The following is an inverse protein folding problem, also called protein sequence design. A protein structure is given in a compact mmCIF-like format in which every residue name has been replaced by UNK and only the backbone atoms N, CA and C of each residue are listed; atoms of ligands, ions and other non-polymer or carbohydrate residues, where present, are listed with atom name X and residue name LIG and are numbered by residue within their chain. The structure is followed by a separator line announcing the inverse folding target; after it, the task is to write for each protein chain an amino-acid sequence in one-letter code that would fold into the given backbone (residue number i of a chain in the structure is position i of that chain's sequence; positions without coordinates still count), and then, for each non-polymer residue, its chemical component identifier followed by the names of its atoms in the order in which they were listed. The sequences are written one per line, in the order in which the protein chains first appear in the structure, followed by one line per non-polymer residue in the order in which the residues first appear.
data_IF_640023654303
#
_entry.id   IF_640023654303
#
_cell.length_a   1.000
_cell.length_b   1.000
_cell.length_c   1.000
_cell.angle_alpha   90.00
_cell.angle_beta   90.00
_cell.angle_gamma   90.00
#
_symmetry.space_group_name_H-M   'P 1'
#
loop_
_entity.id
_entity.type
_entity.pdbx_description
1 polymer ?
#
# COMPACT_ATOMS: atom_id res chain seq x y z
N UNK A 1 17.73 35.29 -54.18
CA UNK A 1 16.87 34.38 -54.39
C UNK A 1 17.05 33.79 -52.93
N UNK A 2 15.60 34.39 -52.13
CA UNK A 2 15.70 33.35 -50.93
C UNK A 2 14.95 32.79 -50.91
N UNK A 3 15.35 31.41 -50.09
CA UNK A 3 13.99 30.40 -49.62
C UNK A 3 15.52 29.58 -48.69
N UNK A 4 15.76 29.08 -47.66
CA UNK A 4 15.24 29.44 -46.35
C UNK A 4 15.71 28.88 -45.13
N UNK A 5 16.78 29.52 -44.09
CA UNK A 5 15.48 29.64 -42.67
C UNK A 5 14.95 28.20 -42.80
N UNK A 6 14.75 27.01 -42.78
CA UNK A 6 14.19 26.21 -42.92
C UNK A 6 14.78 24.90 -41.66
N UNK A 7 16.04 24.56 -42.69
CA UNK A 7 16.75 23.75 -42.03
C UNK A 7 17.48 23.97 -40.59
N UNK A 8 17.09 25.15 -40.28
CA UNK A 8 17.71 25.77 -38.82
C UNK A 8 16.65 25.59 -37.97
N UNK A 9 15.21 25.92 -38.17
CA UNK A 9 13.84 26.28 -37.85
C UNK A 9 13.47 24.79 -37.24
N UNK A 10 14.12 23.40 -37.22
CA UNK A 10 13.79 22.21 -37.11
C UNK A 10 14.70 21.54 -36.08
N UNK A 11 15.47 22.88 -35.47
CA UNK A 11 16.09 22.11 -34.12
C UNK A 11 15.67 23.27 -33.48
N UNK A 12 14.07 24.18 -33.16
CA UNK A 12 13.67 24.66 -32.26
C UNK A 12 12.31 24.31 -31.81
N UNK A 13 12.25 23.35 -32.07
CA UNK A 13 10.82 22.74 -31.17
C UNK A 13 11.42 21.43 -30.45
N UNK A 14 12.63 20.85 -30.50
CA UNK A 14 12.41 19.93 -29.41
C UNK A 14 13.17 20.03 -28.57
N UNK A 15 12.73 21.65 -27.74
CA UNK A 15 12.32 21.18 -26.15
C UNK A 15 10.73 20.86 -26.38
N UNK A 16 10.43 19.54 -26.56
CA UNK A 16 9.56 18.84 -26.16
C UNK A 16 10.29 18.74 -24.53
N UNK A 17 9.51 19.34 -23.84
CA UNK A 17 9.69 19.16 -22.19
C UNK A 17 9.77 17.92 -22.07
N UNK A 18 10.81 17.11 -21.55
CA UNK A 18 10.92 16.04 -21.25
C UNK A 18 9.79 15.83 -19.89
N UNK A 19 8.81 15.50 -20.83
CA UNK A 19 7.60 14.91 -19.31
C UNK A 19 8.11 14.01 -18.51
N UNK A 20 8.78 14.17 -17.28
CA UNK A 20 8.77 12.68 -16.67
C UNK A 20 8.02 11.96 -16.85
N UNK A 21 8.46 10.63 -17.03
CA UNK A 21 7.66 9.75 -17.61
C UNK A 21 7.46 9.21 -16.26
N UNK A 22 5.23 9.19 -15.72
CA UNK A 22 5.28 9.23 -14.30
C UNK A 22 5.55 7.70 -13.87
N UNK A 23 5.74 7.54 -12.52
CA UNK A 23 5.95 6.68 -11.45
C UNK A 23 4.55 5.23 -12.00
N UNK A 24 4.73 4.02 -12.11
CA UNK A 24 3.27 3.60 -12.47
C UNK A 24 2.58 3.53 -11.12
N UNK A 25 1.30 3.64 -11.10
CA UNK A 25 0.88 3.08 -9.48
C UNK A 25 -0.98 2.25 -9.83
N UNK A 26 -0.85 2.13 -8.25
CA UNK A 26 -1.59 0.89 -8.59
C UNK A 26 -2.67 0.84 -9.49
N UNK A 27 -3.43 2.01 -9.75
CA UNK A 27 -4.30 2.40 -10.77
C UNK A 27 -4.45 1.77 -12.21
N UNK A 28 -2.98 1.51 -12.73
CA UNK A 28 -2.19 1.13 -13.83
C UNK A 28 -2.27 -0.66 -14.07
N UNK A 29 -2.65 -1.22 -12.40
CA UNK A 29 -2.87 -2.29 -12.69
C UNK A 29 -4.05 -2.82 -13.41
N UNK A 30 -4.26 -4.41 -13.95
CA UNK A 30 -5.14 -5.14 -14.58
C UNK A 30 -6.55 -5.11 -13.30
N UNK A 31 -6.06 -5.50 -12.04
CA UNK A 31 -7.06 -5.04 -10.88
C UNK A 31 -7.88 -4.39 -10.39
N UNK A 32 -9.22 -4.44 -10.11
CA UNK A 32 -9.58 -3.24 -9.25
C UNK A 32 -9.15 -2.94 -8.14
N UNK A 33 -8.77 -1.48 -8.16
CA UNK A 33 -8.38 -0.93 -6.93
C UNK A 33 -9.29 -0.84 -5.92
N UNK A 34 -9.37 -1.46 -4.82
CA UNK A 34 -10.91 -1.25 -3.91
C UNK A 34 -10.54 -0.21 -2.90
N UNK A 35 -9.31 -0.02 -2.47
CA UNK A 35 -9.31 1.44 -1.57
C UNK A 35 -7.65 1.33 -1.46
N UNK A 36 -6.92 2.83 -1.52
CA UNK A 36 -5.91 2.99 -1.78
C UNK A 36 -5.48 4.32 -0.48
N UNK A 37 -4.44 4.33 0.74
CA UNK A 37 -4.07 5.12 0.90
C UNK A 37 -2.66 5.12 1.11
N UNK A 38 -2.35 6.36 0.52
CA UNK A 38 -1.03 6.79 0.16
C UNK A 38 -0.67 7.97 1.54
N UNK A 39 0.67 7.92 2.27
CA UNK A 39 0.61 8.81 3.64
C UNK A 39 1.87 9.55 2.77
N UNK A 40 2.44 9.70 1.64
CA UNK A 40 2.87 10.49 1.08
C UNK A 40 2.01 11.81 0.21
N UNK A 41 1.28 11.70 0.01
CA UNK A 41 -0.04 12.28 -1.09
C UNK A 41 -0.62 13.44 -0.07
N UNK A 42 0.08 14.23 0.38
CA UNK A 42 -0.91 15.29 1.10
C UNK A 42 -2.07 15.49 1.15
N UNK A 43 -2.68 15.78 -0.17
CA UNK A 43 -3.88 16.21 -0.58
C UNK A 43 -5.11 15.06 0.17
N UNK A 44 -4.18 14.12 0.19
CA UNK A 44 -5.53 13.05 0.95
C UNK A 44 -5.31 13.23 2.39
N UNK A 45 -3.93 13.97 3.33
CA UNK A 45 -3.87 13.85 4.93
C UNK A 45 -5.34 15.29 5.27
N UNK A 46 -5.85 15.03 5.92
CA UNK A 46 -6.19 16.09 6.96
C UNK A 46 -5.76 15.79 8.41
N UNK A 47 -5.19 17.05 8.41
CA UNK A 47 -4.30 16.98 9.99
C UNK A 47 -5.07 18.58 11.02
N UNK A 48 -4.97 18.12 12.20
CA UNK A 48 -5.42 19.02 13.23
C UNK A 48 -4.08 19.31 14.00
N UNK A 49 -2.82 20.19 14.21
CA UNK A 49 -2.26 20.38 15.38
C UNK A 49 -0.99 18.76 15.03
N UNK A 50 -1.07 18.62 13.45
CA UNK A 50 0.55 17.26 13.68
C UNK A 50 -0.74 16.32 13.90
N UNK A 51 -2.10 15.84 14.16
CA UNK A 51 -2.60 15.01 13.90
C UNK A 51 -3.76 14.39 12.93
N UNK A 52 -3.71 13.68 12.97
CA UNK A 52 -4.55 12.89 11.71
C UNK A 52 -5.71 12.99 11.74
N UNK A 53 -6.89 13.70 11.23
CA UNK A 53 -8.12 13.10 11.17
C UNK A 53 -9.25 12.85 10.59
N UNK A 54 -8.54 12.84 9.41
CA UNK A 54 -8.79 12.24 8.15
C UNK A 54 -7.78 11.56 7.05
N UNK A 55 -7.67 10.51 6.44
CA UNK A 55 -6.74 10.08 5.29
C UNK A 55 -7.92 9.90 4.19
N UNK A 56 -7.88 10.10 3.13
CA UNK A 56 -8.43 9.82 1.80
C UNK A 56 -8.03 8.49 1.27
N UNK A 57 -9.34 8.02 0.73
CA UNK A 57 -9.21 7.26 -0.09
C UNK A 57 -8.91 7.69 -1.56
N UNK A 58 -8.04 6.88 -2.35
CA UNK A 58 -7.63 7.52 -3.46
C UNK A 58 -8.33 6.98 -4.50
N UNK A 59 -9.04 6.14 -3.92
CA UNK A 59 -10.34 5.71 -5.42
C UNK A 59 -11.45 6.49 -5.20
N UNK A 60 -12.57 5.87 -6.45
CA UNK A 60 -14.08 6.41 -6.10
C UNK A 60 -14.84 5.78 -5.21
N UNK A 61 -14.10 4.91 -4.69
CA UNK A 61 -14.97 4.44 -3.62
C UNK A 61 -14.93 4.98 -1.95
N UNK A 62 -14.57 6.12 -2.17
CA UNK A 62 -14.52 7.10 -1.00
C UNK A 62 -14.51 6.60 0.09
N UNK A 63 -13.51 5.17 0.56
CA UNK A 63 -13.41 4.76 1.67
C UNK A 63 -12.48 5.48 2.91
N UNK A 64 -12.44 6.48 3.07
CA UNK A 64 -11.99 7.45 3.71
C UNK A 64 -11.93 7.04 4.79
N UNK A 65 -10.62 7.19 6.04
CA UNK A 65 -10.41 6.63 7.19
C UNK A 65 -10.62 7.94 8.27
N UNK A 66 -11.33 7.78 9.05
CA UNK A 66 -11.16 8.87 10.34
C UNK A 66 -11.05 8.66 11.41
N UNK A 67 -10.79 9.59 12.02
CA UNK A 67 -10.96 9.63 13.55
C UNK A 67 -10.64 10.98 14.20
N UNK A 68 -10.79 11.15 15.38
CA UNK A 68 -10.94 12.32 16.59
C UNK A 68 -10.86 12.28 17.80
N UNK A 69 -10.51 12.97 18.56
CA UNK A 69 -9.96 13.18 19.83
C UNK A 69 -8.40 12.64 20.00
N UNK A 70 -8.48 11.96 20.94
CA UNK A 70 -7.01 11.43 21.15
C UNK A 70 -6.83 10.39 20.62
N UNK A 71 -7.29 9.64 19.58
CA UNK A 71 -7.18 8.36 19.11
C UNK A 71 -6.62 8.66 17.66
N UNK A 72 -6.08 9.96 17.47
CA UNK A 72 -5.67 10.22 16.07
C UNK A 72 -4.43 9.74 16.50
N UNK A 73 -3.46 9.09 15.49
CA UNK A 73 -2.11 9.08 14.52
C UNK A 73 -1.57 10.33 14.36
N UNK A 74 -0.17 10.29 14.69
CA UNK A 74 0.06 11.73 14.58
C UNK A 74 0.69 11.39 12.96
N UNK A 75 0.96 12.74 11.92
CA UNK A 75 1.41 12.84 10.64
C UNK A 75 3.20 13.45 11.14
N UNK A 76 4.18 12.69 10.32
CA UNK A 76 5.31 12.82 10.22
C UNK A 76 5.75 13.21 8.59
N UNK A 77 6.12 14.80 8.78
CA UNK A 77 5.93 15.26 7.11
C UNK A 77 6.92 14.86 6.23
N UNK A 78 8.18 14.84 6.85
CA UNK A 78 9.31 14.07 6.34
C UNK A 78 10.47 13.19 7.11
N UNK A 79 9.73 12.12 6.73
CA UNK A 79 10.13 10.64 7.41
C UNK A 79 10.84 9.57 6.84
N UNK A 80 10.53 8.93 5.57
CA UNK A 80 10.85 7.67 5.36
C UNK A 80 11.05 8.42 3.34
N UNK A 81 12.51 8.26 3.24
CA UNK A 81 12.72 8.28 1.30
C UNK A 81 12.05 10.00 1.30
N UNK A 82 12.47 10.96 2.26
CA UNK A 82 11.91 12.83 2.39
C UNK A 82 10.46 12.75 2.44
N UNK A 83 9.76 11.22 2.60
CA UNK A 83 8.37 11.78 2.54
C UNK A 83 7.51 11.45 3.93
N UNK A 84 6.12 11.75 3.38
CA UNK A 84 5.25 12.06 5.00
C UNK A 84 4.42 10.28 5.39
N UNK A 85 4.58 9.99 6.68
CA UNK A 85 4.22 8.97 7.01
C UNK A 85 3.31 9.35 8.09
N UNK A 86 2.07 8.26 8.37
CA UNK A 86 1.03 8.16 8.98
C UNK A 86 1.76 7.20 10.69
N UNK A 87 2.03 7.98 11.75
CA UNK A 87 2.69 7.01 12.68
C UNK A 87 1.37 6.55 13.98
N UNK A 88 0.94 5.44 14.16
CA UNK A 88 0.63 4.81 15.09
C UNK A 88 0.93 4.75 16.03
N UNK A 89 0.80 4.67 17.31
CA UNK A 89 2.14 5.53 18.65
C UNK A 89 2.00 3.92 19.60
N UNK A 90 1.32 2.88 19.46
CA UNK A 90 1.23 1.52 20.01
C UNK A 90 0.30 1.58 21.27
N UNK A 91 -0.66 2.94 21.70
CA UNK A 91 -1.30 3.59 22.66
C UNK A 91 -2.77 3.74 22.29
N UNK A 92 -3.14 4.29 21.81
CA UNK A 92 -4.88 3.97 21.76
C UNK A 92 -4.76 4.57 19.89
N UNK A 93 -4.11 4.99 19.26
CA UNK A 93 -4.37 5.03 17.72
C UNK A 93 -5.17 3.91 16.73
N UNK A 94 -6.25 4.47 16.32
CA UNK A 94 -6.64 4.22 15.48
C UNK A 94 -7.49 4.67 14.27
N UNK A 95 -7.44 4.57 12.58
CA UNK A 95 -8.40 4.53 12.04
C UNK A 95 -9.39 4.22 11.31
N UNK A 96 -10.32 4.36 10.87
CA UNK A 96 -11.73 3.79 10.21
C UNK A 96 -12.72 4.21 8.73
N UNK A 97 -12.56 3.34 7.67
CA UNK A 97 -14.22 3.77 7.24
C UNK A 97 -15.12 3.91 7.92
N UNK A 98 -16.18 5.07 7.78
CA UNK A 98 -17.20 4.60 8.25
C UNK A 98 -18.22 3.47 7.83
N UNK A 99 -17.78 3.21 6.75
CA UNK A 99 -19.23 1.99 5.96
C UNK A 99 -18.20 2.13 4.81
N UNK A 100 -18.12 0.34 3.86
CA UNK A 100 -17.52 -0.07 3.10
C UNK A 100 -18.56 -1.12 2.27
N UNK A 101 -18.16 -1.35 0.80
CA UNK A 101 -18.97 -2.51 0.10
C UNK A 101 -17.86 -3.51 0.94
N UNK A 102 -18.19 -4.69 1.08
CA UNK A 102 -17.52 -6.19 1.53
C UNK A 102 -17.11 -6.18 -0.01
N UNK A 103 -15.72 -6.50 0.33
CA UNK A 103 -14.85 -6.63 -0.83
C UNK A 103 -14.77 -8.50 -0.36
N UNK A 104 -15.36 -9.26 -1.07
CA UNK A 104 -15.03 -10.76 -1.25
C UNK A 104 -13.92 -11.35 -1.85
N UNK A 105 -14.11 -12.47 -1.46
CA UNK A 105 -12.44 -13.30 -1.90
C UNK A 105 -12.67 -13.49 -3.58
N UNK A 106 -11.28 -13.86 -4.49
CA UNK A 106 -10.25 -13.38 -3.71
C UNK A 106 -10.05 -12.03 -3.92
N UNK A 107 -9.21 -11.66 -2.60
CA UNK A 107 -8.54 -10.38 -2.44
C UNK A 107 -6.88 -10.39 -2.02
N UNK A 108 -6.14 -9.08 -2.45
CA UNK A 108 -4.88 -8.82 -2.25
C UNK A 108 -5.13 -7.47 -1.26
N UNK A 109 -3.78 -7.74 -0.28
CA UNK A 109 -3.56 -6.51 0.52
C UNK A 109 -2.07 -6.03 0.31
N UNK A 110 -1.63 -4.87 0.16
CA UNK A 110 -0.43 -4.63 0.03
C UNK A 110 -0.06 -3.49 0.97
N UNK A 111 1.01 -3.57 1.81
CA UNK A 111 1.63 -2.61 2.82
C UNK A 111 3.08 -2.19 2.76
N UNK A 112 3.06 -0.82 2.92
CA UNK A 112 4.30 -0.51 3.00
C UNK A 112 4.45 -0.07 4.40
N UNK A 113 5.16 -0.16 5.28
CA UNK A 113 5.50 0.22 6.88
C UNK A 113 6.95 0.26 6.75
N UNK A 114 7.06 0.74 8.66
CA UNK A 114 7.91 0.21 9.13
C UNK A 114 7.45 -0.29 10.99
N UNK A 115 8.15 -1.19 11.20
CA UNK A 115 7.38 -2.03 12.60
C UNK A 115 7.76 -1.39 13.49
N UNK A 116 7.48 -0.43 14.48
CA UNK A 116 8.66 0.04 15.46
C UNK A 116 8.79 -0.71 17.04
N UNK A 117 7.62 -1.73 16.94
CA UNK A 117 7.87 -2.32 18.15
C UNK A 117 6.95 -3.93 17.83
N UNK A 118 7.44 -4.91 18.95
CA UNK A 118 6.90 -5.92 19.02
C UNK A 118 6.25 -6.50 20.03
N UNK A 119 4.71 -5.77 19.52
CA UNK A 119 3.68 -5.15 20.77
C UNK A 119 2.98 -7.20 20.53
N UNK A 120 2.33 -7.29 21.84
CA UNK A 120 2.08 -8.84 21.87
C UNK A 120 0.19 -8.43 21.36
N UNK A 121 0.04 -9.24 19.85
CA UNK A 121 -1.18 -8.73 19.65
C UNK A 121 -1.45 -7.78 18.67
N UNK A 122 -0.86 -6.44 18.17
CA UNK A 122 -1.27 -6.17 17.47
C UNK A 122 -2.01 -5.94 16.16
N UNK A 123 -2.56 -5.09 16.02
CA UNK A 123 -3.57 -4.81 14.39
C UNK A 123 -3.10 -3.47 13.81
N UNK A 124 -3.35 -3.96 12.55
CA UNK A 124 -2.58 -3.29 11.41
C UNK A 124 -3.93 -2.62 10.27
N UNK A 125 -5.13 -4.06 10.20
CA UNK A 125 -5.70 -3.74 9.71
C UNK A 125 -7.27 -5.10 10.20
N UNK A 126 -8.03 -4.27 10.46
CA UNK A 126 -9.11 -4.93 11.24
C UNK A 126 -10.67 -4.89 10.45
N UNK A 127 -11.59 -5.85 10.57
CA UNK A 127 -13.12 -6.03 9.88
C UNK A 127 -13.86 -5.72 11.43
N UNK A 128 -15.07 -5.61 11.00
CA UNK A 128 -16.10 -5.71 11.73
C UNK A 128 -16.95 -7.00 12.30
N UNK A 129 -16.95 -6.82 13.59
CA UNK A 129 -17.12 -8.24 14.40
C UNK A 129 -15.94 -9.07 14.35
N UNK A 130 -15.92 -10.07 15.53
CA UNK A 130 -14.79 -10.83 16.01
C UNK A 130 -14.19 -11.82 14.82
N UNK A 131 -14.30 -11.96 14.12
CA UNK A 131 -13.96 -12.87 13.15
C UNK A 131 -12.91 -12.30 11.81
N UNK A 132 -12.73 -11.09 11.73
CA UNK A 132 -12.03 -10.07 10.84
C UNK A 132 -10.46 -9.41 11.31
N UNK A 133 -9.21 -10.30 11.61
CA UNK A 133 -8.11 -9.91 12.10
C UNK A 133 -7.22 -10.09 11.28
N UNK A 134 -7.19 -8.93 9.69
CA UNK A 134 -6.69 -9.50 8.63
C UNK A 134 -5.17 -9.42 8.72
N UNK A 135 -4.29 -8.66 10.68
CA UNK A 135 -2.95 -8.71 10.61
C UNK A 135 -3.01 -9.42 12.42
N UNK A 136 -2.74 -10.24 12.83
CA UNK A 136 -1.96 -10.58 14.04
C UNK A 136 -0.71 -10.79 14.14
N UNK A 137 -0.04 -9.79 14.98
CA UNK A 137 1.28 -9.98 15.27
C UNK A 137 0.98 -11.15 16.66
N UNK A 138 1.10 -12.13 16.28
CA UNK A 138 0.67 -13.02 17.61
C UNK A 138 2.20 -14.35 17.74
N UNK A 139 2.45 -13.95 19.09
CA UNK A 139 3.46 -15.69 19.33
C UNK A 139 4.48 -15.03 19.23
N UNK A 140 5.19 -14.01 19.11
CA UNK A 140 6.74 -13.63 18.88
C UNK A 140 6.83 -12.71 17.47
N UNK A 141 6.15 -11.83 16.77
CA UNK A 141 6.28 -11.07 15.65
C UNK A 141 5.89 -11.28 14.63
N UNK A 142 5.12 -12.10 14.60
CA UNK A 142 4.87 -12.69 13.02
C UNK A 142 3.24 -12.25 12.20
N UNK A 143 3.92 -11.78 11.39
CA UNK A 143 2.38 -11.38 10.39
C UNK A 143 1.58 -12.62 10.22
N UNK A 144 0.30 -12.11 10.56
CA UNK A 144 -1.19 -13.94 10.42
C UNK A 144 -2.11 -12.53 9.50
N UNK A 145 -2.55 -13.58 8.67
CA UNK A 145 -3.71 -13.43 7.59
C UNK A 145 -4.99 -13.80 8.39
N UNK A 146 -6.01 -13.51 8.87
CA UNK A 146 -6.91 -14.23 9.28
C UNK A 146 -8.29 -13.79 8.73
N UNK A 147 -9.33 -14.40 7.81
CA UNK A 147 -10.57 -14.03 7.26
C UNK A 147 -11.36 -15.59 7.62
N UNK A 148 -11.11 -15.74 8.86
CA UNK A 148 -12.13 -16.85 9.53
C UNK A 148 -11.21 -18.17 9.91
N UNK A 149 -10.07 -17.95 9.28
CA UNK A 149 -9.35 -19.21 10.45
C UNK A 149 -7.74 -18.62 9.86
N UNK A 150 -6.48 -18.72 10.80
CA UNK A 150 -5.80 -18.03 11.11
C UNK A 150 -4.29 -18.57 10.52
N UNK A 151 -3.95 -17.91 9.59
CA UNK A 151 -2.41 -18.36 8.71
C UNK A 151 -1.74 -17.69 8.96
N UNK A 152 -0.62 -17.75 10.05
CA UNK A 152 0.49 -17.36 10.16
C UNK A 152 2.23 -17.09 9.24
N UNK A 153 2.39 -16.16 8.85
CA UNK A 153 3.89 -16.71 8.57
C UNK A 153 5.09 -16.88 9.10
N UNK A 154 6.47 -17.39 8.57
CA UNK A 154 7.39 -18.33 9.06
C UNK A 154 8.20 -17.59 10.25
N UNK A 155 8.10 -15.82 9.72
CA UNK A 155 9.36 -15.06 10.39
C UNK A 155 8.19 -13.89 10.95
N UNK A 156 9.04 -13.33 12.11
CA UNK A 156 8.26 -11.88 12.53
C UNK A 156 8.93 -10.77 11.47
N UNK A 157 8.18 -9.74 12.07
CA UNK A 157 8.71 -8.14 11.71
C UNK A 157 9.87 -7.75 12.13
N UNK A 158 10.85 -7.30 12.11
CA UNK A 158 12.31 -6.56 12.95
C UNK A 158 11.55 -5.02 13.23
N UNK A 159 11.54 -4.99 14.35
CA UNK A 159 11.46 -3.71 15.15
C UNK A 159 12.39 -2.50 14.22
N UNK A 160 12.25 -1.34 14.01
CA UNK A 160 12.67 -0.27 13.40
C UNK A 160 13.22 -0.59 12.10
N UNK A 161 12.69 -1.94 11.29
CA UNK A 161 12.91 -1.63 10.19
C UNK A 161 11.52 -1.45 8.78
N UNK A 162 11.70 -1.12 8.18
CA UNK A 162 10.67 -0.37 6.69
C UNK A 162 10.65 -2.29 6.10
N UNK A 163 8.88 -2.88 6.23
CA UNK A 163 8.72 -4.53 5.48
C UNK A 163 7.95 -4.06 4.23
N UNK A 164 7.88 -4.36 3.32
CA UNK A 164 6.87 -4.99 2.46
C UNK A 164 6.03 -5.76 2.77
N UNK A 165 4.49 -5.86 3.16
CA UNK A 165 3.85 -7.01 2.91
C UNK A 165 3.08 -7.33 1.80
N UNK A 166 2.45 -8.25 1.26
CA UNK A 166 1.43 -9.11 0.25
C UNK A 166 0.92 -9.87 1.42
N UNK A 167 -0.44 -9.41 1.50
CA UNK A 167 -1.66 -10.85 1.76
C UNK A 167 -2.59 -11.29 0.71
N UNK A 168 -2.56 -12.71 0.41
CA UNK A 168 -3.68 -13.07 -0.61
C UNK A 168 -4.61 -14.10 0.07
N UNK A 169 -6.08 -13.40 0.11
CA UNK A 169 -7.07 -14.13 0.83
C UNK A 169 -7.84 -15.34 -0.55
N UNK A 170 -7.83 -16.16 -0.56
CA UNK A 170 -7.89 -17.11 -1.44
C UNK A 170 -8.56 -18.25 -0.33
N UNK A 171 -9.22 -18.76 0.00
CA UNK A 171 -9.70 -19.80 1.42
C UNK A 171 -8.28 -20.49 1.63
N UNK A 172 -8.49 -21.54 2.14
CA UNK A 172 -7.07 -22.92 2.24
C UNK A 172 -6.24 -22.42 0.71
N UNK A 173 -6.03 -21.40 -0.03
CA UNK A 173 -5.13 -21.71 -0.87
C UNK A 173 -4.33 -19.46 -0.59
N UNK A 174 -4.86 -19.26 0.56
CA UNK A 174 -4.46 -17.77 0.55
C UNK A 174 -2.67 -17.96 0.78
N UNK A 175 -2.03 -16.87 0.55
CA UNK A 175 -0.47 -16.83 0.34
C UNK A 175 -0.26 -15.23 1.32
N UNK A 176 0.99 -15.77 2.23
CA UNK A 176 1.72 -14.35 2.44
C UNK A 176 2.87 -13.74 1.87
N UNK A 177 3.56 -12.77 2.02
CA UNK A 177 4.57 -12.07 1.41
C UNK A 177 4.97 -11.24 2.25
N UNK A 178 6.33 -11.61 3.30
CA UNK A 178 7.00 -10.47 3.80
C UNK A 178 8.66 -10.67 3.30
N UNK A 179 8.80 -8.93 2.96
CA UNK A 179 10.22 -8.87 2.48
C UNK A 179 10.22 -9.83 0.86
N UNK A 180 9.35 -9.78 -0.09
CA UNK A 180 9.66 -10.54 -0.86
C UNK A 180 9.92 -11.84 -0.72
N UNK A 181 9.68 -12.41 0.11
CA UNK A 181 9.42 -13.76 1.03
C UNK A 181 8.23 -14.14 0.75
N UNK A 182 7.41 -15.27 -0.10
CA UNK A 182 6.63 -16.21 -0.12
C UNK A 182 6.00 -16.96 0.79
N UNK A 183 5.14 -17.10 1.60
CA UNK A 183 4.54 -17.87 2.67
C UNK A 183 3.09 -18.52 2.34
N UNK A 184 3.15 -19.95 2.36
CA UNK A 184 1.94 -20.79 1.63
C UNK A 184 2.04 -22.26 1.01
N UNK A 185 1.47 -22.43 0.28
CA UNK A 185 -0.44 -21.97 0.87
C UNK A 185 -0.91 -22.08 2.00
N UNK A 186 -1.68 -21.76 2.75
CA UNK A 186 -2.71 -21.35 3.73
C UNK A 186 -3.89 -21.41 4.37
N UNK A 187 -4.45 -21.66 5.13
CA UNK A 187 -6.20 -21.84 5.09
C UNK A 187 -6.51 -20.26 6.00
N UNK A 188 -6.62 -19.22 5.49
CA UNK A 188 -6.65 -18.05 6.34
C UNK A 188 -8.39 -18.15 6.37
N UNK A 189 -9.35 -18.87 6.03
CA UNK A 189 -10.96 -18.57 5.93
C UNK A 189 -11.25 -17.93 4.61
N UNK A 190 -12.47 -17.62 4.52
CA UNK A 190 -13.17 -17.51 3.27
C UNK A 190 -13.83 -16.09 3.71
N UNK A 191 -14.01 -14.98 4.31
CA UNK A 191 -14.51 -14.39 5.01
C UNK A 191 -14.10 -12.87 4.07
N UNK A 192 -15.41 -12.21 4.05
CA UNK A 192 -14.75 -11.14 2.90
C UNK A 192 -14.16 -9.63 3.73
N UNK A 193 -13.75 -8.81 3.21
CA UNK A 193 -12.98 -7.03 4.06
C UNK A 193 -14.69 -6.95 4.01
N UNK A 194 -15.31 -6.48 5.20
CA UNK A 194 -16.22 -5.91 5.65
C UNK A 194 -16.01 -4.73 6.38
N UNK A 195 -15.09 -4.34 7.01
CA UNK A 195 -14.39 -3.04 7.25
C UNK A 195 -13.14 -2.82 7.37
N UNK A 196 -12.70 -1.42 6.93
CA UNK A 196 -11.17 -0.85 6.92
C UNK A 196 -11.11 -0.01 8.11
N UNK A 197 -10.37 -0.44 9.07
CA UNK A 197 -9.89 -0.25 10.29
C UNK A 197 -8.30 -0.42 10.33
N UNK A 198 -7.60 0.45 10.33
CA UNK A 198 -6.44 0.78 10.21
C UNK A 198 -5.91 0.99 11.90
N UNK A 199 -4.28 0.65 12.58
CA UNK A 199 -4.15 0.73 13.82
C UNK A 199 -4.20 -0.01 14.81
N UNK A 200 -5.41 -0.73 14.77
CA UNK A 200 -5.80 -1.43 15.81
C UNK A 200 -7.45 -1.88 15.88
N UNK A 201 -7.86 -2.72 16.92
CA UNK A 201 -9.54 -2.40 17.16
C UNK A 201 -9.62 -1.06 17.45
N UNK A 202 -11.17 -1.09 17.48
CA UNK A 202 -12.38 0.11 18.23
C UNK A 202 -12.24 0.22 19.96
N UNK A 203 -11.15 -1.33 20.97
CA UNK A 203 -11.50 -1.51 22.10
C UNK A 203 -10.32 -2.17 22.91
N UNK A 204 -9.03 -2.60 21.86
CA UNK A 204 -7.98 -2.91 22.47
C UNK A 204 -6.85 -3.41 21.58
N UNK A 205 -5.85 -3.80 21.71
CA UNK A 205 -4.87 -4.26 20.23
C UNK A 205 -4.35 -3.26 19.45
N UNK A 206 -3.40 -2.29 19.80
CA UNK A 206 -2.81 -1.10 18.98
C UNK A 206 -1.58 -1.71 18.99
N UNK A 207 -0.83 -0.86 17.43
CA UNK A 207 0.14 -0.80 17.06
C UNK A 207 0.91 0.06 16.78
N UNK A 208 2.09 -0.33 17.40
CA UNK A 208 3.10 0.76 16.91
C UNK A 208 3.89 0.73 15.91
N UNK A 209 3.61 1.45 14.72
CA UNK A 209 4.30 1.22 13.51
C UNK A 209 4.68 2.79 12.92
N UNK A 210 5.20 3.14 12.29
CA UNK A 210 5.21 4.16 10.63
C UNK A 210 4.26 3.36 9.52
N UNK A 211 3.22 4.04 9.18
CA UNK A 211 2.50 3.13 7.91
C UNK A 211 2.75 4.12 6.82
N UNK A 212 2.98 3.32 5.70
CA UNK A 212 4.03 4.48 4.57
C UNK A 212 2.55 4.06 3.17
N UNK A 213 2.26 3.04 3.05
CA UNK A 213 0.73 2.79 2.32
C UNK A 213 0.40 1.71 2.38
N UNK A 214 -1.05 1.67 1.75
CA UNK A 214 -1.91 0.98 1.90
C UNK A 214 -2.62 0.38 0.95
N UNK A 215 -2.59 -0.72 0.06
CA UNK A 215 -3.99 -1.12 -1.26
C UNK A 215 -4.46 -2.14 -0.89
N UNK A 216 -5.88 -2.27 -1.34
CA UNK A 216 -6.30 -3.25 -1.32
C UNK A 216 -6.80 -3.31 -2.80
N UNK A 217 -6.67 -4.49 -3.09
CA UNK A 217 -6.62 -5.02 -4.42
C UNK A 217 -8.08 -6.51 -4.74
N UNK A 218 -8.92 -6.49 -5.54
CA UNK A 218 -10.03 -6.99 -6.07
C UNK A 218 -9.46 -8.26 -6.90
N UNK A 219 -9.34 -9.53 -6.31
CA UNK A 219 -8.90 -10.52 -6.99
C UNK A 219 -7.65 -11.10 -7.01
N UNK A 220 -6.80 -11.89 -7.69
CA UNK A 220 -5.88 -12.22 -7.63
C UNK A 220 -4.75 -11.51 -8.60
N UNK A 221 -3.63 -11.00 -8.26
CA UNK A 221 -2.95 -9.98 -9.13
C UNK A 221 -1.89 -10.89 -10.06
N UNK A 222 -2.06 -10.31 -11.52
CA UNK A 222 -0.75 -11.12 -11.97
C UNK A 222 0.50 -11.20 -11.53
N UNK A 223 1.54 -11.69 -12.00
CA UNK A 223 2.52 -11.71 -11.86
C UNK A 223 3.86 -10.39 -12.53
N UNK A 224 3.08 -9.98 -13.55
CA UNK A 224 3.54 -8.88 -13.97
C UNK A 224 3.18 -7.13 -13.44
N UNK A 225 1.89 -7.59 -12.76
CA UNK A 225 1.15 -6.40 -11.85
C UNK A 225 1.47 -6.10 -10.83
N UNK A 226 1.93 -7.49 -10.25
CA UNK A 226 2.53 -7.54 -8.48
C UNK A 226 3.87 -7.29 -8.43
N UNK A 227 4.92 -7.77 -9.44
CA UNK A 227 6.13 -7.27 -9.71
C UNK A 227 6.32 -5.64 -9.99
N UNK A 228 5.51 -4.70 -10.61
CA UNK A 228 5.02 -3.37 -10.53
C UNK A 228 4.46 -3.46 -9.08
N UNK A 229 3.66 -3.65 -8.81
CA UNK A 229 3.29 -3.45 -7.08
C UNK A 229 4.70 -3.34 -6.17
N UNK A 230 5.18 -4.44 -6.18
CA UNK A 230 6.87 -4.38 -5.65
C UNK A 230 7.93 -3.61 -5.65
N UNK A 231 8.34 -3.42 -7.35
CA UNK A 231 8.87 -2.16 -7.71
C UNK A 231 8.52 -0.64 -6.98
N UNK A 232 7.06 -0.71 -7.41
CA UNK A 232 6.27 0.47 -7.39
C UNK A 232 6.33 0.96 -5.87
N UNK A 233 6.11 0.16 -5.04
CA UNK A 233 6.30 0.68 -3.56
C UNK A 233 8.10 0.51 -2.92
N UNK A 234 8.72 -0.20 -3.43
CA UNK A 234 10.35 -0.24 -3.16
C UNK A 234 10.95 0.87 -3.36
N UNK A 235 10.67 1.42 -4.72
CA UNK A 235 11.07 2.91 -5.10
C UNK A 235 10.74 4.00 -4.55
N UNK A 236 9.69 4.17 -4.42
CA UNK A 236 8.79 5.51 -3.81
C UNK A 236 9.34 5.42 -2.39
N UNK A 237 9.55 4.67 -1.34
CA UNK A 237 9.75 4.63 -0.38
C UNK A 237 11.31 4.61 -0.12
N UNK A 238 12.07 4.46 -1.03
CA UNK A 238 13.42 3.98 -0.12
C UNK A 238 13.83 2.29 -0.25
N UNK A 239 13.28 1.60 -0.53
CA UNK A 239 14.05 0.44 -0.42
C UNK A 239 14.30 -0.78 -1.33
N UNK A 240 14.74 0.05 -2.49
CA UNK A 240 15.24 -0.89 -3.78
C UNK A 240 16.17 -2.43 -3.49
N UNK A 241 17.07 -1.50 -2.18
CA UNK A 241 18.21 -2.57 -2.06
C UNK A 241 17.43 -3.55 -1.32
N UNK A 242 15.84 -3.57 -1.00
CA UNK A 242 15.36 -5.14 -0.89
C UNK A 242 14.78 -5.94 -1.27
N UNK A 243 14.41 -5.51 -2.43
CA UNK A 243 14.38 -6.15 -3.80
C UNK A 243 15.23 -7.19 -3.92
N UNK A 244 14.66 -8.27 -4.36
CA UNK A 244 15.60 -9.73 -4.95
C UNK A 244 16.36 -8.97 -6.11
N UNK A 245 17.43 -9.88 -6.21
CA UNK A 245 18.51 -9.37 -6.99
C UNK A 245 17.84 -9.71 -8.76
N UNK A 246 17.16 -10.71 -8.69
CA UNK A 246 16.64 -10.98 -10.00
C UNK A 246 14.85 -9.98 -10.36
N UNK A 247 15.15 -8.96 -9.49
CA UNK A 247 13.44 -8.35 -9.63
C UNK A 247 13.79 -7.81 -10.87
N UNK A 248 12.46 -7.44 -11.36
CA UNK A 248 12.77 -6.39 -13.03
C UNK A 248 12.89 -4.74 -12.83
N UNK A 249 12.28 -4.68 -11.48
CA UNK A 249 12.52 -3.01 -10.75
C UNK A 249 13.55 -3.16 -9.84
N UNK A 250 14.28 -4.22 -10.11
CA UNK A 250 15.82 -3.84 -9.23
C UNK A 250 16.66 -2.88 -9.60
N UNK A 251 17.00 -2.24 -10.65
CA UNK A 251 17.65 -1.34 -11.16
C UNK A 251 16.75 0.14 -11.84
N UNK A 252 15.91 -0.31 -12.04
CA UNK A 252 14.97 1.09 -11.75
C UNK A 252 13.58 0.72 -11.67
N UNK A 253 12.69 1.97 -11.54
CA UNK A 253 11.80 1.93 -11.18
C UNK A 253 10.58 1.59 -11.91
N UNK A 254 8.92 0.95 -12.09
CA UNK A 254 8.00 0.68 -12.83
C UNK A 254 7.94 2.14 -13.30
N UNK A 255 8.06 2.51 -14.75
CA UNK A 255 7.46 3.71 -15.17
C UNK A 255 6.04 3.02 -15.55
N UNK A 256 5.15 4.22 -15.98
CA UNK A 256 3.99 4.05 -16.97
C UNK A 256 4.18 4.44 -18.32
N UNK A 257 3.92 3.60 -18.51
CA UNK A 257 4.30 4.02 -20.48
C UNK A 257 2.92 3.39 -21.10
N UNK A 258 2.30 5.23 -21.46
CA UNK A 258 0.98 5.20 -21.73
C UNK A 258 0.97 4.38 -23.38
N UNK A 259 0.16 3.83 -23.38
CA UNK A 259 0.41 3.09 -24.88
C UNK A 259 0.02 4.16 -25.96
N UNK A 260 0.77 3.88 -26.69
CA UNK A 260 1.67 5.01 -28.14
C UNK A 260 0.06 5.24 -28.68
N UNK A 261 -0.23 6.36 -28.63
CA UNK A 261 -1.69 6.84 -29.70
C UNK A 261 -1.00 6.92 -30.64
N UNK A 262 -1.63 5.38 -31.89
CA UNK A 262 -0.99 5.28 -33.33
C UNK A 262 -2.18 6.62 -34.05
N UNK A 263 -1.37 7.52 -34.24
CA UNK A 263 -2.02 8.78 -34.73
C UNK A 263 -2.36 8.03 -35.77
N UNK A 264 -3.29 7.66 -36.98
CA UNK A 264 -3.13 7.34 -38.38
C UNK A 264 -3.85 8.80 -39.39
N UNK A 265 -2.79 8.92 -39.63
CA UNK A 265 -2.84 10.45 -40.31
C UNK A 265 -3.75 9.98 -41.58
N UNK A 266 -4.80 10.32 -41.64
CA UNK A 266 -5.54 10.09 -42.77
C UNK A 266 -4.80 11.03 -43.81
#
# INVERSE_FOLDING_TARGET
MSISILVVMLLLTAEACFAEIPLWTPFYSTNTVQAWYDASDLDTITEVGGFVSQWDDKTTNGYNLLQSGDLRPMFLATNQNGNGVIRFDGTNDTMAAATITPIVQPWEVYFMLKNLSNSSKPRLLTGAGVTLYQFVNTGGGKPTLNAGSGFAFASALTPGEGHFLRFTANGASSIGNKDYVEYGPGDAGTNSISEIRVGGTAASSVIDLDMYECVIIQGIMSDDDRRRMEGYLAWKWGFEDKLPVDHDYKSAPPYYYAPATVVIVE
#
